data_IF_680840533021
#
_entry.id   IF_680840533021
#
_cell.length_a   1.000
_cell.length_b   1.000
_cell.length_c   1.000
_cell.angle_alpha   90.00
_cell.angle_beta   90.00
_cell.angle_gamma   90.00
#
_symmetry.space_group_name_H-M   'P 1'
#
loop_
_entity.id
_entity.type
_entity.pdbx_description
1 polymer ?
#
# COMPACT_ATOMS: atom_id res chain seq x y z
N UNK A 1 -29.62 -42.03 38.60
CA UNK A 1 -28.83 -40.52 38.94
C UNK A 1 -29.87 -39.79 39.39
N UNK A 2 -29.65 -38.97 40.41
CA UNK A 2 -30.62 -37.51 40.96
C UNK A 2 -30.55 -36.83 39.45
N UNK A 3 -31.96 -35.81 39.91
CA UNK A 3 -31.99 -34.73 39.39
C UNK A 3 -31.33 -33.72 39.45
N UNK A 4 -30.72 -33.62 40.51
CA UNK A 4 -29.53 -32.66 41.53
C UNK A 4 -28.27 -33.30 40.65
N UNK A 5 -27.90 -33.86 40.65
CA UNK A 5 -26.47 -34.73 39.85
C UNK A 5 -26.42 -34.37 38.60
N UNK A 6 -27.68 -34.44 37.79
CA UNK A 6 -27.78 -34.23 36.46
C UNK A 6 -27.15 -32.48 35.88
N UNK A 7 -28.15 -31.66 37.02
CA UNK A 7 -28.00 -30.26 36.94
C UNK A 7 -26.55 -29.55 37.11
N UNK A 8 -26.10 -30.36 38.06
CA UNK A 8 -24.50 -30.58 38.59
C UNK A 8 -23.73 -30.76 37.35
N UNK A 9 -23.79 -31.81 36.65
CA UNK A 9 -23.12 -31.91 35.82
C UNK A 9 -23.69 -31.31 34.47
N UNK A 10 -24.41 -30.67 34.18
CA UNK A 10 -24.92 -29.66 32.83
C UNK A 10 -24.12 -28.38 33.09
N UNK A 11 -23.86 -27.89 34.58
CA UNK A 11 -23.77 -26.76 34.80
C UNK A 11 -22.15 -26.49 34.79
N UNK A 12 -21.52 -27.60 34.65
CA UNK A 12 -19.66 -27.85 34.43
C UNK A 12 -19.82 -28.03 33.19
N UNK A 13 -20.09 -28.61 32.51
CA UNK A 13 -20.24 -28.98 30.75
C UNK A 13 -20.65 -27.43 29.78
N UNK A 14 -21.84 -26.70 31.06
CA UNK A 14 -21.73 -25.06 29.78
C UNK A 14 -20.25 -24.49 30.15
N UNK A 15 -20.20 -24.17 31.82
CA UNK A 15 -18.89 -23.87 31.84
C UNK A 15 -17.56 -23.92 31.15
N UNK A 16 -17.73 -25.23 31.24
CA UNK A 16 -16.27 -25.81 30.47
C UNK A 16 -16.46 -25.08 28.86
N UNK A 17 -17.68 -25.35 28.11
CA UNK A 17 -17.42 -25.17 26.88
C UNK A 17 -17.39 -23.38 26.86
N UNK A 18 -18.01 -22.66 27.38
CA UNK A 18 -18.30 -21.30 27.75
C UNK A 18 -16.77 -20.65 27.56
N UNK A 19 -15.75 -21.27 28.40
CA UNK A 19 -14.42 -20.82 29.13
C UNK A 19 -13.55 -21.29 27.71
N UNK A 20 -13.96 -22.44 26.85
CA UNK A 20 -13.06 -22.91 25.53
C UNK A 20 -13.71 -21.91 24.36
N UNK A 21 -15.36 -21.25 24.18
CA UNK A 21 -15.84 -20.61 23.18
C UNK A 21 -14.85 -18.98 23.65
N UNK A 22 -15.10 -18.54 24.28
CA UNK A 22 -13.90 -17.37 24.91
C UNK A 22 -12.56 -17.41 24.68
N UNK A 23 -12.07 -18.58 25.02
CA UNK A 23 -10.49 -18.52 24.42
C UNK A 23 -10.61 -18.35 23.30
N UNK A 24 -11.39 -18.98 22.06
CA UNK A 24 -11.52 -19.10 20.91
C UNK A 24 -11.73 -16.82 20.24
N UNK A 25 -12.66 -16.63 21.14
CA UNK A 25 -13.00 -15.07 20.58
C UNK A 25 -12.05 -14.10 20.92
N UNK A 26 -11.14 -14.81 22.21
CA UNK A 26 -10.62 -13.70 22.64
C UNK A 26 -9.05 -13.97 21.52
N UNK A 27 -8.74 -14.95 21.62
CA UNK A 27 -7.85 -15.54 20.13
C UNK A 27 -7.87 -14.39 19.24
N UNK A 28 -9.44 -14.82 18.02
CA UNK A 28 -9.35 -13.92 17.34
C UNK A 28 -9.84 -12.78 17.55
N UNK A 29 -10.24 -11.77 18.51
CA UNK A 29 -9.77 -10.07 18.81
C UNK A 29 -8.14 -10.26 18.60
N UNK A 30 -7.34 -10.64 19.37
CA UNK A 30 -6.00 -10.36 18.90
C UNK A 30 -5.33 -10.51 17.98
N UNK A 31 -5.89 -11.49 17.12
CA UNK A 31 -5.79 -11.33 15.61
C UNK A 31 -6.17 -9.98 14.91
N UNK A 32 -7.33 -9.57 15.26
CA UNK A 32 -7.98 -8.35 14.37
C UNK A 32 -7.00 -6.97 15.21
N UNK A 33 -7.16 -7.27 16.50
CA UNK A 33 -6.24 -6.05 16.77
C UNK A 33 -4.94 -6.29 16.21
N UNK A 34 -4.27 -7.17 16.06
CA UNK A 34 -2.52 -7.14 15.14
C UNK A 34 -3.10 -6.15 13.93
N UNK A 35 -3.73 -6.89 13.11
CA UNK A 35 -4.03 -6.39 11.72
C UNK A 35 -4.27 -4.86 11.86
N UNK A 36 -5.33 -4.67 12.30
CA UNK A 36 -5.77 -3.26 12.91
C UNK A 36 -4.35 -1.72 13.08
N UNK A 37 -3.69 -2.51 14.27
CA UNK A 37 -2.10 -2.09 14.39
C UNK A 37 -1.47 -1.88 13.16
N UNK A 38 -1.32 -3.13 12.36
CA UNK A 38 -0.42 -3.15 11.46
C UNK A 38 -0.94 -2.33 9.98
N UNK A 39 -2.17 -2.17 9.94
CA UNK A 39 -2.97 -1.48 9.20
C UNK A 39 -2.35 0.50 9.06
N UNK A 40 -2.47 0.63 10.30
CA UNK A 40 -2.73 2.15 11.30
C UNK A 40 -0.81 2.00 11.25
N UNK A 41 -0.23 1.24 11.43
CA UNK A 41 1.34 1.77 11.10
C UNK A 41 2.11 1.80 9.68
N UNK A 42 1.44 1.03 8.69
CA UNK A 42 1.42 1.01 7.42
C UNK A 42 0.96 2.47 6.88
N UNK A 43 -0.40 2.91 7.69
CA UNK A 43 -0.53 4.34 6.78
C UNK A 43 0.26 5.85 7.48
N UNK A 44 0.82 5.00 8.55
CA UNK A 44 1.02 6.51 9.52
C UNK A 44 2.50 6.43 8.71
N UNK A 45 3.32 4.92 8.57
CA UNK A 45 4.89 4.77 8.18
C UNK A 45 4.99 5.07 6.60
N UNK A 46 3.80 5.33 5.88
CA UNK A 46 3.52 5.39 5.00
C UNK A 46 4.49 6.73 3.89
N UNK A 47 5.64 6.49 2.51
CA UNK A 47 6.14 7.90 2.47
C UNK A 47 4.92 8.59 1.99
N UNK A 48 5.52 9.69 1.50
CA UNK A 48 4.70 10.98 1.25
C UNK A 48 4.83 10.39 -0.59
N UNK A 49 3.64 10.71 -1.15
CA UNK A 49 3.07 10.26 -2.89
C UNK A 49 4.68 11.20 -3.31
N UNK A 50 5.44 10.48 -4.08
CA UNK A 50 6.40 10.43 -5.39
C UNK A 50 6.01 11.49 -5.71
N UNK A 51 7.07 12.87 -5.78
CA UNK A 51 6.30 14.23 -6.42
C UNK A 51 6.82 14.15 -8.18
N UNK A 52 7.78 12.66 -8.45
CA UNK A 52 8.08 12.59 -9.91
C UNK A 52 7.99 11.46 -10.18
N UNK A 53 7.74 10.38 -11.39
CA UNK A 53 7.28 9.24 -11.14
C UNK A 53 7.83 9.33 -12.88
N UNK A 54 8.45 7.57 -13.00
CA UNK A 54 8.95 7.56 -14.53
C UNK A 54 8.21 6.53 -14.93
N UNK A 55 7.88 6.45 -15.92
CA UNK A 55 7.00 5.46 -16.53
C UNK A 55 7.81 4.87 -17.62
N UNK A 56 7.82 3.39 -17.48
CA UNK A 56 8.97 2.32 -17.80
C UNK A 56 8.03 1.62 -19.36
N UNK A 57 8.55 1.19 -20.29
CA UNK A 57 8.12 1.01 -21.30
C UNK A 57 7.29 -0.28 -21.32
N UNK A 58 6.87 -1.16 -22.09
CA UNK A 58 5.96 -2.00 -21.81
C UNK A 58 6.61 -3.39 -21.50
N UNK A 59 7.98 -3.85 -22.10
CA UNK A 59 8.99 -4.82 -21.76
C UNK A 59 9.50 -4.36 -20.21
N UNK A 60 10.51 -5.32 -19.28
CA UNK A 60 10.87 -5.10 -18.00
C UNK A 60 12.20 -4.59 -18.49
N UNK A 61 13.02 -4.90 -19.27
CA UNK A 61 13.75 -4.47 -20.12
C UNK A 61 13.65 -2.57 -20.77
N UNK A 62 12.59 -2.17 -21.25
CA UNK A 62 12.45 -0.86 -21.69
C UNK A 62 12.64 0.15 -21.38
N UNK A 63 13.36 1.01 -22.14
CA UNK A 63 13.96 2.26 -21.16
C UNK A 63 12.43 3.02 -20.97
N UNK A 64 12.27 3.66 -20.21
CA UNK A 64 11.59 4.49 -19.70
C UNK A 64 10.81 5.61 -20.73
N UNK A 65 9.78 5.70 -20.65
CA UNK A 65 9.08 5.87 -21.99
C UNK A 65 8.51 7.45 -21.57
N UNK A 66 8.23 7.92 -20.62
CA UNK A 66 7.75 9.29 -19.87
C UNK A 66 8.27 9.68 -18.70
N UNK A 67 8.90 10.71 -18.07
CA UNK A 67 8.07 11.73 -17.15
C UNK A 67 7.80 12.06 -16.65
N UNK A 68 7.07 12.22 -15.65
CA UNK A 68 5.30 12.93 -15.18
C UNK A 68 5.56 13.28 -13.61
N UNK A 69 5.14 14.38 -13.43
CA UNK A 69 4.99 14.66 -11.78
C UNK A 69 3.37 13.92 -11.44
N UNK A 70 4.03 13.84 -10.11
CA UNK A 70 3.42 13.17 -8.98
C UNK A 70 1.93 13.10 -9.16
N UNK A 71 1.03 12.33 -8.82
CA UNK A 71 -0.44 12.52 -9.34
C UNK A 71 -0.84 12.67 -10.60
N UNK A 72 -0.31 12.27 -11.72
CA UNK A 72 -0.25 12.57 -13.46
C UNK A 72 -1.72 11.52 -13.24
N UNK A 73 -2.86 11.74 -14.08
CA UNK A 73 -3.82 10.99 -14.37
C UNK A 73 -3.34 10.30 -15.44
N UNK A 74 -2.92 10.30 -16.32
CA UNK A 74 -2.32 9.93 -17.60
C UNK A 74 -0.60 8.50 -17.18
N UNK A 75 -0.34 8.99 -16.09
CA UNK A 75 0.94 8.19 -15.75
C UNK A 75 0.60 6.44 -15.28
N UNK A 76 1.13 5.97 -16.23
CA UNK A 76 0.87 4.58 -16.21
C UNK A 76 0.64 3.73 -15.01
N UNK A 77 0.18 2.92 -14.78
CA UNK A 77 -0.30 2.28 -13.12
C UNK A 77 1.50 1.44 -12.63
N UNK A 78 2.43 1.11 -13.07
CA UNK A 78 3.42 0.67 -13.42
C UNK A 78 4.57 2.14 -13.29
N UNK A 79 4.05 2.91 -13.32
CA UNK A 79 5.44 4.46 -12.92
C UNK A 79 5.33 4.31 -11.41
N UNK A 80 6.86 4.37 -11.92
CA UNK A 80 7.96 4.47 -10.12
C UNK A 80 8.02 5.80 -9.65
N UNK A 81 8.13 5.93 -8.37
CA UNK A 81 8.18 7.12 -7.55
C UNK A 81 10.05 7.30 -7.72
N UNK A 82 10.47 8.72 -7.99
CA UNK A 82 11.73 9.21 -8.11
C UNK A 82 11.96 10.75 -7.51
N UNK A 83 13.21 10.80 -7.34
CA UNK A 83 13.46 11.75 -6.76
C UNK A 83 13.92 13.10 -8.17
N UNK A 84 13.72 14.28 -7.14
CA UNK A 84 14.03 15.25 -8.22
C UNK A 84 15.10 15.39 -9.47
N UNK A 85 16.11 14.90 -8.78
CA UNK A 85 17.62 14.20 -9.56
C UNK A 85 17.57 13.51 -10.24
N UNK A 86 16.67 12.84 -10.23
CA UNK A 86 17.06 11.36 -10.80
C UNK A 86 15.59 12.04 -12.63
N UNK A 87 14.84 12.37 -11.72
CA UNK A 87 13.56 12.95 -13.05
C UNK A 87 14.49 13.64 -13.69
N UNK A 88 15.59 14.68 -13.05
CA UNK A 88 15.95 15.34 -14.07
C UNK A 88 16.98 14.79 -14.80
N UNK A 89 18.01 13.56 -13.97
CA UNK A 89 18.84 13.14 -15.32
C UNK A 89 18.31 12.26 -16.23
N UNK A 90 16.95 11.69 -16.30
CA UNK A 90 16.54 11.20 -16.96
C UNK A 90 15.62 11.53 -18.03
N UNK A 91 15.58 13.37 -17.69
CA UNK A 91 14.98 14.21 -18.79
C UNK A 91 16.41 14.48 -19.62
N UNK A 92 17.59 14.68 -18.78
CA UNK A 92 18.56 14.96 -19.59
C UNK A 92 19.30 13.76 -20.26
N UNK A 93 18.91 12.01 -19.96
CA UNK A 93 19.12 11.23 -21.44
C UNK A 93 18.23 11.39 -21.81
N UNK A 94 17.54 11.97 -22.74
CA UNK A 94 16.54 11.82 -23.79
C UNK A 94 15.19 11.60 -23.46
N UNK A 95 14.57 11.03 -22.53
CA UNK A 95 13.40 10.45 -21.92
C UNK A 95 12.39 11.87 -21.92
N UNK A 96 11.36 11.78 -23.04
CA UNK A 96 10.64 12.77 -22.85
C UNK A 96 9.37 13.24 -21.96
N UNK A 97 9.21 14.25 -21.47
CA UNK A 97 8.44 14.59 -20.60
C UNK A 97 6.69 14.58 -20.70
N UNK A 98 5.64 14.11 -19.71
CA UNK A 98 4.62 14.06 -20.20
C UNK A 98 4.00 15.17 -21.11
N UNK A 99 3.10 15.27 -21.65
CA UNK A 99 2.84 16.34 -21.93
C UNK A 99 1.55 17.20 -21.18
N UNK A 100 1.05 16.18 -20.72
CA UNK A 100 -0.28 16.53 -19.74
C UNK A 100 -0.45 17.11 -18.53
N UNK A 101 1.10 16.47 -17.89
CA UNK A 101 1.60 17.05 -16.98
C UNK A 101 2.93 17.91 -16.56
N UNK A 102 3.59 17.86 -17.90
CA UNK A 102 4.63 18.85 -17.99
C UNK A 102 5.40 18.93 -17.08
N UNK A 103 6.18 17.85 -16.22
CA UNK A 103 7.07 17.93 -15.28
C UNK A 103 8.06 18.63 -15.59
N UNK A 104 8.97 18.81 -16.99
CA UNK A 104 10.05 19.73 -17.56
C UNK A 104 9.72 21.18 -16.43
N UNK A 105 8.57 21.43 -17.20
CA UNK A 105 8.46 22.92 -16.98
C UNK A 105 8.56 22.92 -15.55
N UNK A 106 7.67 22.06 -14.61
CA UNK A 106 7.88 22.58 -13.21
C UNK A 106 9.42 21.93 -12.68
N UNK A 107 10.29 21.45 -13.02
CA UNK A 107 11.50 21.32 -12.67
C UNK A 107 12.60 22.02 -13.73
N UNK A 108 12.05 23.17 -14.46
CA UNK A 108 13.06 24.17 -15.04
C UNK A 108 13.86 23.16 -15.85
N UNK A 109 13.01 22.52 -16.49
CA UNK A 109 13.95 21.48 -17.48
C UNK A 109 13.79 22.07 -19.58
N UNK A 110 14.75 22.28 -19.84
CA UNK A 110 14.32 22.87 -21.34
C UNK A 110 13.63 21.71 -22.18
N UNK A 111 12.45 21.99 -22.22
CA UNK A 111 11.57 20.98 -23.16
C UNK A 111 12.47 20.86 -25.06
N UNK A 112 12.77 19.79 -24.85
CA UNK A 112 13.05 19.40 -26.34
C UNK A 112 11.98 19.69 -27.40
N UNK A 113 12.27 20.31 -28.46
CA UNK A 113 11.28 20.87 -29.26
C UNK A 113 10.98 18.84 -29.96
N UNK A 114 9.77 18.18 -30.23
CA UNK A 114 9.72 17.13 -30.89
C UNK A 114 9.67 17.14 -32.45
#
# INVERSE_FOLDING_TARGET
MSRLDMLRFARRVVEQHTARQLDLIDRWIAEEERRQAERQRGEQARPPAPQWLLEPGLNKESPSVYVHAGGCWNAGRRSRGVDQDAALRTLAEGVPPCPHCRPDKALGHPSRPR
#
